data_IF_588444171541
#
_entry.id   IF_588444171541
#
_cell.length_a   1.000
_cell.length_b   1.000
_cell.length_c   1.000
_cell.angle_alpha   90.00
_cell.angle_beta   90.00
_cell.angle_gamma   90.00
#
_symmetry.space_group_name_H-M   'P 1'
#
loop_
_entity.id
_entity.type
_entity.pdbx_description
1 polymer ?
#
# COMPACT_ATOMS: atom_id res chain seq x y z
N UNK A 1 8.35 -28.98 11.61
CA UNK A 1 8.88 -28.34 12.32
C UNK A 1 9.93 -28.25 13.44
N UNK A 2 11.20 -27.96 13.11
CA UNK A 2 12.02 -27.85 14.44
C UNK A 2 12.36 -27.03 15.08
N UNK A 3 11.87 -27.32 16.59
CA UNK A 3 12.49 -26.21 17.96
C UNK A 3 13.39 -26.59 18.70
N UNK A 4 14.19 -25.61 18.66
CA UNK A 4 15.57 -25.66 19.86
C UNK A 4 15.09 -24.13 20.92
N UNK A 5 15.31 -24.58 22.18
CA UNK A 5 15.57 -23.78 22.73
C UNK A 5 16.60 -23.06 23.39
N UNK A 6 17.22 -22.25 23.10
CA UNK A 6 18.40 -21.82 23.74
C UNK A 6 18.23 -21.46 25.26
N UNK A 7 19.39 -21.96 26.04
CA UNK A 7 19.24 -21.44 27.54
C UNK A 7 19.46 -19.49 27.83
N UNK A 8 19.09 -19.02 26.58
CA UNK A 8 19.46 -17.78 26.79
C UNK A 8 17.85 -16.60 26.72
N UNK A 9 17.08 -17.35 26.76
CA UNK A 9 15.76 -16.76 26.42
C UNK A 9 15.35 -16.74 24.61
N UNK A 10 16.26 -17.48 24.01
CA UNK A 10 15.63 -16.97 22.35
C UNK A 10 15.53 -18.66 22.55
N UNK A 11 14.06 -18.96 20.89
CA UNK A 11 13.83 -20.06 20.86
C UNK A 11 14.44 -20.25 19.19
N UNK A 12 15.36 -21.34 18.73
CA UNK A 12 15.45 -21.00 17.08
C UNK A 12 14.37 -21.89 16.85
N UNK A 13 13.02 -21.74 15.75
CA UNK A 13 12.60 -22.14 14.66
C UNK A 13 12.93 -22.69 13.27
N UNK A 14 12.78 -23.83 12.92
CA UNK A 14 13.21 -23.75 11.62
C UNK A 14 11.76 -24.38 11.06
N UNK A 15 11.67 -24.07 10.14
CA UNK A 15 10.29 -24.22 8.83
C UNK A 15 10.82 -24.63 7.79
N UNK A 16 9.95 -25.57 6.74
CA UNK A 16 10.20 -25.07 5.55
C UNK A 16 8.71 -24.55 5.05
N UNK A 17 8.51 -23.64 4.22
CA UNK A 17 7.95 -23.05 3.41
C UNK A 17 7.49 -22.38 2.03
N UNK A 18 6.57 -22.22 1.39
CA UNK A 18 6.66 -21.96 0.13
C UNK A 18 7.21 -20.49 -0.08
N UNK A 19 8.45 -19.91 -1.50
CA UNK A 19 8.77 -18.63 -1.06
C UNK A 19 7.69 -17.65 -1.37
N UNK A 20 6.79 -17.99 -2.10
CA UNK A 20 5.34 -17.19 -2.14
C UNK A 20 5.21 -16.45 -0.94
N UNK A 21 4.88 -17.07 -0.10
CA UNK A 21 4.59 -17.17 1.72
C UNK A 21 5.69 -16.00 2.10
N UNK A 22 6.68 -16.34 1.63
CA UNK A 22 7.72 -15.61 2.57
C UNK A 22 8.31 -13.85 2.17
N UNK A 23 7.63 -13.79 1.23
CA UNK A 23 7.94 -12.41 0.56
C UNK A 23 6.80 -11.29 1.01
N UNK A 24 7.56 -10.65 1.54
CA UNK A 24 7.23 -9.53 2.53
C UNK A 24 7.03 -9.62 4.25
N UNK A 25 7.44 -11.13 4.13
CA UNK A 25 6.81 -11.45 5.65
C UNK A 25 8.54 -10.89 6.54
N UNK A 26 9.40 -10.52 6.00
CA UNK A 26 10.30 -10.26 6.69
C UNK A 26 10.14 -8.70 7.41
N UNK A 27 9.31 -7.97 6.90
CA UNK A 27 8.97 -6.41 7.61
C UNK A 27 7.70 -7.07 8.72
N UNK A 28 7.23 -7.54 9.00
CA UNK A 28 6.09 -7.77 9.67
C UNK A 28 6.97 -8.70 10.62
N UNK A 29 7.62 -9.94 10.62
CA UNK A 29 8.75 -10.43 11.56
C UNK A 29 9.44 -9.67 12.60
N UNK A 30 10.44 -8.34 12.09
CA UNK A 30 10.69 -7.34 12.38
C UNK A 30 9.87 -6.64 13.43
N UNK A 31 8.59 -6.49 13.17
CA UNK A 31 7.33 -6.12 13.98
C UNK A 31 6.98 -6.40 14.94
N UNK A 32 6.77 -7.58 14.77
CA UNK A 32 6.73 -8.97 15.48
C UNK A 32 7.40 -9.18 16.96
N UNK A 33 8.81 -9.46 16.37
CA UNK A 33 9.82 -9.65 17.32
C UNK A 33 10.46 -8.07 17.99
N UNK A 34 9.86 -6.53 17.69
CA UNK A 34 10.15 -5.86 18.02
C UNK A 34 11.70 -5.59 18.02
N UNK A 35 12.24 -6.27 16.60
CA UNK A 35 13.33 -5.95 15.91
C UNK A 35 14.88 -6.55 16.50
N UNK A 36 14.05 -7.55 17.37
CA UNK A 36 15.16 -8.34 18.01
C UNK A 36 15.38 -10.22 17.55
N UNK A 37 14.43 -10.37 16.66
CA UNK A 37 14.23 -11.32 16.08
C UNK A 37 15.75 -11.65 15.06
N UNK A 38 16.00 -12.54 14.52
CA UNK A 38 16.90 -13.19 13.45
C UNK A 38 16.17 -13.97 12.51
N UNK A 39 16.11 -13.48 10.94
CA UNK A 39 15.23 -14.24 9.91
C UNK A 39 16.45 -14.82 9.15
N UNK A 40 16.51 -15.95 9.08
CA UNK A 40 17.40 -16.34 7.55
C UNK A 40 16.35 -17.24 6.81
N UNK A 41 17.11 -16.94 5.54
CA UNK A 41 16.18 -17.91 4.30
C UNK A 41 16.96 -18.54 3.85
N UNK A 42 16.91 -20.27 3.12
CA UNK A 42 17.31 -20.68 1.97
C UNK A 42 16.80 -21.36 1.05
N UNK A 43 16.56 -21.34 -0.25
CA UNK A 43 16.25 -22.30 -1.18
C UNK A 43 16.35 -23.90 -0.89
N UNK A 44 15.20 -24.60 -0.79
CA UNK A 44 15.49 -26.25 -0.23
C UNK A 44 15.39 -26.82 -1.65
N UNK A 45 14.13 -26.78 -2.32
CA UNK A 45 13.90 -27.58 -3.42
C UNK A 45 12.64 -26.79 -4.11
N UNK A 46 12.32 -27.07 -5.19
CA UNK A 46 10.89 -27.32 -6.00
C UNK A 46 9.96 -28.53 -5.66
N UNK A 47 8.78 -27.98 -5.28
CA UNK A 47 8.13 -29.04 -4.73
C UNK A 47 6.26 -28.42 -5.40
N UNK A 48 5.18 -29.30 -5.12
CA UNK A 48 4.11 -29.35 -5.58
C UNK A 48 3.35 -27.76 -5.32
N UNK A 49 2.75 -27.00 -6.08
CA UNK A 49 2.38 -25.58 -5.69
C UNK A 49 1.52 -25.84 -4.34
N UNK A 50 1.44 -25.07 -3.28
CA UNK A 50 1.08 -25.27 -2.29
C UNK A 50 0.16 -23.60 -2.32
N UNK A 51 -1.05 -23.73 -1.59
CA UNK A 51 -1.90 -22.70 -2.12
C UNK A 51 -1.39 -21.19 -1.86
N UNK A 52 -2.23 -20.80 -2.86
CA UNK A 52 -1.42 -19.07 -2.94
C UNK A 52 -1.94 -18.39 -1.59
N UNK A 53 -0.79 -17.91 -1.04
CA UNK A 53 -1.20 -16.67 0.08
C UNK A 53 -2.42 -15.84 -0.65
N UNK A 54 -3.52 -15.70 0.10
CA UNK A 54 -4.74 -14.53 0.01
C UNK A 54 -4.17 -13.44 -0.79
N UNK A 55 -4.71 -13.10 -2.01
CA UNK A 55 -4.25 -11.32 -2.74
C UNK A 55 -4.52 -10.23 -1.44
N UNK A 56 -4.70 -9.27 -1.22
CA UNK A 56 -5.15 -8.23 -0.97
C UNK A 56 -6.78 -8.05 -0.97
N UNK A 57 -7.15 -8.10 0.23
CA UNK A 57 -8.82 -7.86 0.97
C UNK A 57 -9.44 -6.45 0.18
N UNK A 58 -8.69 -6.04 0.68
CA UNK A 58 -9.16 -4.39 0.37
C UNK A 58 -8.44 -3.64 -0.91
N UNK A 59 -9.20 -2.89 -1.62
CA UNK A 59 -9.00 -1.94 -3.38
C UNK A 59 -8.62 -0.84 -2.65
N UNK A 60 -7.89 -0.20 -3.58
CA UNK A 60 -6.90 1.20 -3.48
C UNK A 60 -7.86 2.48 -4.14
N UNK A 61 -7.47 3.15 -3.34
CA UNK A 61 -8.22 4.78 -4.26
C UNK A 61 -6.62 4.94 -5.15
N UNK A 62 -7.47 5.45 -6.54
CA UNK A 62 -6.53 5.51 -7.30
C UNK A 62 -6.57 7.10 -7.65
N UNK A 63 -5.82 7.60 -8.04
CA UNK A 63 -5.58 9.38 -8.24
C UNK A 63 -6.81 9.35 -9.78
N UNK A 64 -7.28 10.11 -10.31
CA UNK A 64 -7.95 10.49 -11.52
C UNK A 64 -7.50 11.56 -12.19
N UNK A 65 -6.16 12.56 -11.69
CA UNK A 65 -6.10 13.66 -11.53
C UNK A 65 -4.45 13.92 -11.30
N UNK A 66 -3.83 14.52 -12.42
CA UNK A 66 -2.31 15.33 -12.53
C UNK A 66 -2.45 16.49 -11.55
N UNK A 67 -1.51 16.41 -10.59
CA UNK A 67 -1.27 18.12 -9.62
C UNK A 67 -0.66 17.31 -7.94
N UNK A 68 -1.31 18.68 -7.41
CA UNK A 68 -0.35 18.40 -6.03
C UNK A 68 -1.48 18.19 -5.27
N UNK A 69 -1.22 16.81 -4.15
CA UNK A 69 -1.91 16.54 -3.37
C UNK A 69 -1.75 17.45 -2.48
N UNK A 70 -3.73 17.84 -1.78
CA UNK A 70 -4.23 19.27 -0.97
C UNK A 70 -3.92 18.42 0.36
N UNK A 71 -4.47 19.06 2.05
CA UNK A 71 -4.59 18.76 3.20
C UNK A 71 -6.50 18.64 3.21
N UNK A 72 -6.81 19.38 2.18
CA UNK A 72 -8.16 20.03 2.54
C UNK A 72 -8.97 18.18 1.55
N UNK A 73 -8.33 18.22 0.81
CA UNK A 73 -9.02 16.58 0.22
C UNK A 73 -8.49 15.61 1.00
N UNK A 74 -7.50 15.52 1.23
CA UNK A 74 -6.58 14.23 1.55
C UNK A 74 -7.35 13.94 3.25
N UNK A 75 -7.65 14.97 3.82
CA UNK A 75 -8.72 14.45 5.07
C UNK A 75 -10.05 13.84 4.62
N UNK A 76 -10.36 14.58 3.64
CA UNK A 76 -11.99 14.04 2.86
C UNK A 76 -11.78 12.27 2.87
N UNK A 77 -10.30 12.23 2.25
CA UNK A 77 -9.99 10.84 1.34
C UNK A 77 -9.78 10.00 2.38
N UNK A 78 -9.12 10.10 3.87
CA UNK A 78 -8.50 9.69 5.19
C UNK A 78 -10.27 8.94 5.54
N UNK A 79 -11.07 9.57 5.22
CA UNK A 79 -12.23 8.59 5.71
C UNK A 79 -12.86 7.48 5.09
N UNK A 80 -12.15 7.45 3.77
CA UNK A 80 -12.44 6.43 3.07
C UNK A 80 -11.44 4.99 3.13
N UNK A 81 -10.15 5.28 3.48
CA UNK A 81 -9.42 4.50 3.75
C UNK A 81 -7.82 4.99 4.32
N UNK A 82 -6.64 4.37 4.31
CA UNK A 82 -5.46 4.66 4.63
C UNK A 82 -4.62 5.12 3.52
N UNK A 83 -4.02 6.69 3.99
CA UNK A 83 -3.75 7.04 2.92
C UNK A 83 -1.84 6.80 2.71
N UNK A 84 -1.38 6.78 1.65
CA UNK A 84 -0.23 6.23 1.40
C UNK A 84 0.74 7.56 1.32
N UNK A 85 -0.27 8.65 0.96
CA UNK A 85 1.00 10.18 0.44
C UNK A 85 -0.12 10.98 1.22
N UNK A 86 1.48 12.04 1.74
CA UNK A 86 1.24 13.26 2.13
C UNK A 86 0.61 14.58 1.82
N UNK A 87 0.53 15.66 2.13
CA UNK A 87 0.13 16.99 1.46
C UNK A 87 1.36 17.34 0.67
N UNK A 88 1.26 17.90 -0.60
CA UNK A 88 2.12 18.80 -1.40
C UNK A 88 2.83 17.31 -1.91
N UNK A 89 2.61 16.08 -1.80
CA UNK A 89 2.98 15.14 -2.93
C UNK A 89 2.29 15.05 -4.43
N UNK A 90 3.53 14.99 -5.32
CA UNK A 90 3.03 15.06 -6.91
C UNK A 90 2.19 13.94 -7.19
N UNK A 91 0.96 13.90 -7.47
CA UNK A 91 -0.09 12.95 -7.68
C UNK A 91 -0.24 12.73 -9.71
N UNK A 92 -0.45 12.02 -10.32
CA UNK A 92 -0.58 11.61 -11.71
C UNK A 92 -1.58 10.69 -11.64
N UNK A 93 -2.56 10.74 -12.61
CA UNK A 93 -3.86 9.97 -13.41
C UNK A 93 -2.58 8.22 -12.86
N UNK A 94 -4.18 7.36 -12.34
CA UNK A 94 -3.75 6.33 -12.24
C UNK A 94 -2.73 5.33 -11.14
N UNK A 95 -2.14 6.97 -9.96
CA UNK A 95 -1.29 6.33 -8.81
C UNK A 95 -2.35 6.14 -8.42
N UNK A 96 -1.91 5.09 -7.44
CA UNK A 96 -2.82 4.48 -6.07
C UNK A 96 -1.81 5.49 -4.89
N UNK A 97 -2.87 6.02 -4.24
CA UNK A 97 -2.56 7.05 -3.50
C UNK A 97 -3.15 6.78 -1.64
N UNK A 98 -3.65 5.43 -1.49
CA UNK A 98 -4.11 4.55 -0.22
C UNK A 98 -5.02 3.76 -0.89
N UNK A 99 -4.84 3.19 0.28
CA UNK A 99 -6.03 1.61 0.49
C UNK A 99 -6.85 1.82 1.09
N UNK A 100 -7.99 1.51 0.12
CA UNK A 100 -9.70 1.37 0.47
C UNK A 100 -9.80 0.65 1.86
N UNK A 101 -11.05 1.40 2.51
CA UNK A 101 -11.69 0.31 3.54
C UNK A 101 -12.24 -0.62 2.79
N UNK A 102 -13.23 -0.40 1.78
CA UNK A 102 -13.49 -1.34 1.10
C UNK A 102 -12.65 -2.78 0.03
N UNK A 103 -13.60 -3.65 -0.22
CA UNK A 103 -12.98 -4.16 -1.26
C UNK A 103 -12.92 -3.71 -3.05
N UNK A 104 -13.53 -2.80 -3.02
CA UNK A 104 -13.69 -1.82 -4.82
C UNK A 104 -12.38 -0.93 -4.59
N UNK A 105 -12.15 -0.86 -5.99
CA UNK A 105 -11.09 0.52 -6.65
C UNK A 105 -11.63 1.48 -6.60
N UNK A 106 -11.31 2.26 -5.98
CA UNK A 106 -12.00 3.85 -5.96
C UNK A 106 -10.86 5.26 -6.69
N UNK A 107 -11.54 5.43 -7.37
CA UNK A 107 -11.90 6.81 -8.38
C UNK A 107 -11.52 7.43 -6.94
N UNK A 108 -10.26 8.83 -7.34
CA UNK A 108 -10.17 9.82 -6.69
C UNK A 108 -9.17 11.38 -7.17
N UNK A 109 -9.82 12.03 -6.44
CA UNK A 109 -9.18 13.36 -6.94
C UNK A 109 -8.51 14.06 -5.87
N UNK A 110 -7.17 13.61 -6.07
CA UNK A 110 -6.57 13.99 -4.59
C UNK A 110 -5.97 15.85 -5.00
N UNK A 111 -6.13 15.83 -5.99
CA UNK A 111 -5.61 17.79 -6.35
C UNK A 111 -7.11 18.71 -6.19
N UNK A 112 -7.87 17.85 -5.88
CA UNK A 112 -9.05 19.47 -5.47
C UNK A 112 -8.92 20.50 -4.16
N UNK A 113 -8.86 21.46 -4.70
CA UNK A 113 -8.66 22.23 -3.53
C UNK A 113 -10.04 22.86 -3.45
N UNK A 114 -9.93 23.32 -2.18
CA UNK A 114 -11.08 23.94 -1.27
C UNK A 114 -11.98 25.25 -2.10
N UNK A 115 -13.22 25.01 -2.38
CA UNK A 115 -14.08 26.19 -3.11
C UNK A 115 -13.65 26.97 -1.94
N UNK A 116 -13.15 28.16 -2.31
CA UNK A 116 -13.60 29.56 -1.64
C UNK A 116 -14.89 30.41 -2.13
N UNK A 117 -15.69 29.74 -1.35
CA UNK A 117 -16.80 30.26 -1.23
C UNK A 117 -17.09 31.31 -0.36
N UNK A 118 -17.34 32.80 -0.29
CA UNK A 118 -17.48 33.61 0.34
C UNK A 118 -17.98 34.10 1.48
N UNK A 119 -18.50 32.17 2.42
CA UNK A 119 -18.58 32.78 3.54
C UNK A 119 -18.03 32.90 4.76
N UNK A 120 -17.93 33.92 5.35
CA UNK A 120 -17.58 34.62 6.47
C UNK A 120 -18.08 33.64 7.70
N UNK A 121 -16.86 32.35 8.10
CA UNK A 121 -17.34 31.84 9.69
C UNK A 121 -15.83 32.58 10.19
N UNK A 122 -16.57 33.54 11.06
CA UNK A 122 -16.11 33.76 12.14
C UNK A 122 -15.11 32.75 12.95
N UNK A 123 -13.93 32.65 12.83
CA UNK A 123 -13.26 31.87 13.92
C UNK A 123 -13.29 30.28 13.84
N UNK A 124 -12.28 29.75 12.98
CA UNK A 124 -12.02 28.25 13.19
C UNK A 124 -11.35 27.96 11.75
N UNK A 125 -9.66 28.49 11.06
CA UNK A 125 -8.88 27.69 11.17
C UNK A 125 -8.60 26.31 11.65
N UNK A 126 -9.50 25.69 11.69
CA UNK A 126 -9.03 24.15 12.88
C UNK A 126 -7.71 23.85 11.55
N UNK A 127 -6.57 23.82 12.10
CA UNK A 127 -5.40 23.00 11.43
C UNK A 127 -6.27 21.72 11.32
N UNK A 128 -5.78 21.35 9.97
CA UNK A 128 -6.56 19.74 9.42
C UNK A 128 -5.27 19.05 9.80
N UNK A 129 -5.37 18.47 10.58
CA UNK A 129 -4.52 17.39 11.41
C UNK A 129 -4.87 15.83 10.62
N UNK A 130 -4.44 15.42 9.69
CA UNK A 130 -3.89 14.64 8.91
C UNK A 130 -3.38 13.26 9.91
N UNK A 131 -3.84 12.34 9.47
CA UNK A 131 -2.97 10.59 9.86
C UNK A 131 -1.81 10.28 9.21
N UNK A 132 -0.84 10.49 10.04
CA UNK A 132 0.33 9.90 9.23
C UNK A 132 0.23 9.07 8.05
N UNK A 133 0.51 8.83 6.38
CA UNK A 133 0.71 8.21 5.63
C UNK A 133 1.41 7.34 5.93
N UNK A 134 0.67 5.87 5.56
CA UNK A 134 1.41 4.77 5.60
C UNK A 134 2.55 4.66 4.38
N UNK A 135 4.18 4.72 4.70
CA UNK A 135 5.42 4.95 4.26
C UNK A 135 5.18 3.39 3.49
N UNK A 136 5.45 3.24 1.60
CA UNK A 136 5.58 2.05 1.41
C UNK A 136 6.46 2.06 1.20
N UNK A 137 7.52 1.05 1.45
CA UNK A 137 8.88 0.26 1.41
C UNK A 137 8.59 -0.64 0.06
N UNK A 138 9.82 -1.13 -0.69
CA UNK A 138 9.71 -1.76 -2.04
C UNK A 138 9.18 -3.24 -1.42
N UNK A 139 9.48 -3.89 -0.37
CA UNK A 139 9.22 -5.32 -0.18
C UNK A 139 7.87 -4.92 0.11
N UNK A 140 7.57 -3.88 0.90
CA UNK A 140 6.04 -3.75 1.27
C UNK A 140 5.01 -3.56 -0.42
N UNK A 141 5.37 -2.84 -1.00
CA UNK A 141 5.00 -2.94 -2.03
C UNK A 141 5.21 -3.61 -3.57
N UNK A 142 6.11 -4.84 -3.58
CA UNK A 142 6.23 -5.38 -3.82
C UNK A 142 5.16 -7.16 -3.34
N UNK A 143 5.20 -6.77 -2.40
CA UNK A 143 3.74 -7.87 -1.10
C UNK A 143 2.50 -7.40 -2.11
N UNK A 144 2.20 -6.24 -2.06
CA UNK A 144 0.77 -5.20 -2.13
C UNK A 144 -0.12 -5.15 -3.56
N UNK A 145 1.08 -4.88 -4.22
CA UNK A 145 0.46 -4.96 -5.83
C UNK A 145 -0.28 -6.16 -6.43
N UNK A 146 -1.84 -6.03 -6.82
CA UNK A 146 -1.63 -7.21 -7.57
C UNK A 146 -1.44 -7.23 -9.52
N UNK A 147 -1.89 -8.16 -10.18
CA UNK A 147 -1.81 -8.29 -11.28
C UNK A 147 -2.03 -7.29 -11.95
N UNK A 148 -2.67 -6.07 -11.94
CA UNK A 148 -3.30 -5.20 -12.87
C UNK A 148 -2.55 -3.84 -12.13
N UNK A 149 -1.58 -4.10 -11.48
CA UNK A 149 -0.25 -2.98 -10.81
C UNK A 149 1.10 -3.03 -11.05
N UNK A 150 1.58 -2.24 -10.53
CA UNK A 150 2.84 -2.03 -10.86
C UNK A 150 3.79 -0.86 -9.71
N UNK A 151 4.80 -1.56 -9.16
CA UNK A 151 5.87 -0.44 -8.37
C UNK A 151 6.76 0.38 -9.15
N UNK A 152 6.44 1.69 -8.99
CA UNK A 152 6.91 2.66 -9.64
C UNK A 152 8.49 3.41 -9.01
N UNK A 153 9.67 2.90 -9.40
CA UNK A 153 10.96 2.55 -8.49
C UNK A 153 11.79 3.77 -8.75
N UNK A 154 11.80 4.91 -8.29
CA UNK A 154 13.25 6.13 -8.81
C UNK A 154 13.89 6.29 -7.59
N UNK A 155 15.45 6.71 -7.77
CA UNK A 155 16.30 6.89 -6.57
C UNK A 155 15.42 7.62 -5.44
N UNK A 156 14.97 8.47 -5.68
CA UNK A 156 14.51 9.63 -4.26
C UNK A 156 12.67 9.10 -4.00
N UNK A 157 11.70 7.90 -4.69
CA UNK A 157 10.61 7.80 -4.31
C UNK A 157 10.44 6.53 -5.22
N UNK A 158 9.59 5.47 -3.89
CA UNK A 158 8.69 4.08 -4.59
C UNK A 158 7.02 4.40 -4.31
N UNK A 159 6.51 4.57 -5.84
CA UNK A 159 5.38 5.01 -5.49
C UNK A 159 4.26 3.37 -6.27
N UNK A 160 3.14 3.48 -5.88
CA UNK A 160 2.44 2.29 -6.56
C UNK A 160 1.44 3.01 -7.69
N UNK A 161 1.13 2.22 -8.63
CA UNK A 161 0.27 2.93 -9.79
C UNK A 161 -0.38 1.77 -10.58
N UNK A 162 -1.49 1.66 -10.87
CA UNK A 162 -2.11 0.62 -11.95
C UNK A 162 -1.18 1.03 -13.12
N UNK A 163 -1.57 -0.33 -14.50
CA UNK A 163 -0.80 -0.56 -15.05
C UNK A 163 -1.34 0.35 -16.49
N UNK A 164 -2.79 0.51 -16.75
CA UNK A 164 -3.61 0.98 -16.87
C UNK A 164 -3.90 2.51 -16.25
N UNK A 165 -3.32 3.85 -16.55
CA UNK A 165 -3.08 4.86 -16.42
C UNK A 165 -4.50 5.50 -16.34
N UNK A 166 -5.64 5.40 -17.16
CA UNK A 166 -6.63 6.29 -17.64
C UNK A 166 -7.93 4.72 -17.36
N UNK A 167 -8.88 5.82 -16.13
CA UNK A 167 -9.89 4.90 -15.94
C UNK A 167 -10.56 4.12 -17.02
N UNK A 168 -10.99 4.93 -18.11
CA UNK A 168 -11.69 4.08 -18.91
C UNK A 168 -10.56 3.17 -19.93
N UNK A 169 -9.60 3.37 -19.76
CA UNK A 169 -8.64 2.06 -20.29
C UNK A 169 -8.30 1.05 -19.18
N UNK A 170 -9.03 1.16 -18.07
CA UNK A 170 -8.85 -0.07 -17.22
C UNK A 170 -10.21 -0.45 -17.49
N UNK A 171 -11.49 -0.05 -17.71
CA UNK A 171 -12.63 -0.56 -18.11
C UNK A 171 -12.31 -1.18 -19.06
N UNK A 172 -11.60 -0.48 -20.44
CA UNK A 172 -11.57 -1.73 -21.72
C UNK A 172 -10.86 -3.04 -21.05
N UNK A 173 -9.53 -2.79 -20.13
CA UNK A 173 -8.83 -4.10 -20.24
C UNK A 173 -9.94 -5.00 -19.30
N UNK A 174 -10.46 -4.84 -18.68
CA UNK A 174 -11.32 -5.61 -17.07
C UNK A 174 -12.53 -6.24 -18.69
N UNK A 175 -12.63 -6.14 -19.83
CA UNK A 175 -13.67 -6.00 -20.76
C UNK A 175 -13.26 -7.34 -21.64
N UNK A 176 -11.13 -7.15 -21.80
CA UNK A 176 -11.06 -8.00 -23.26
C UNK A 176 -10.08 -9.11 -22.06
N UNK A 177 -9.74 -9.12 -21.01
CA UNK A 177 -9.60 -10.61 -20.23
C UNK A 177 -10.02 -11.30 -19.97
N UNK A 178 -10.95 -11.72 -20.39
CA UNK A 178 -12.22 -12.78 -20.63
C UNK A 178 -11.67 -13.28 -21.86
#
# INVERSE_FOLDING_TARGET
>A
VNMISDHHGKQRLIFVGPSRGMIGYRSEFLTDTRGTGILTRQFKEYGPVKSNPAGRRNGVLVSMANGTATSYILNELEARGVLFIGNNVECYDGMIVGENSRTDDLEVNPTHAKKLSNVRAAGKDEALRLTPPRNITLEYGLTYIEEDELVEVTPSNIRLRKKGLDANARKRMRRSGE
#
